data_IF_345554375590
#
_entry.id   IF_345554375590
#
_cell.length_a   1.000
_cell.length_b   1.000
_cell.length_c   1.000
_cell.angle_alpha   90.00
_cell.angle_beta   90.00
_cell.angle_gamma   90.00
#
_symmetry.space_group_name_H-M   'P 1'
#
loop_
_entity.id
_entity.type
_entity.pdbx_description
1 polymer ?
#
# COMPACT_ATOMS: atom_id res chain seq x y z
N UNK A 1 6.19 8.71 27.54
CA UNK A 1 6.39 7.81 26.29
C UNK A 1 5.18 8.59 25.71
N UNK A 2 6.00 9.05 24.28
CA UNK A 2 5.05 9.10 22.84
C UNK A 2 4.98 8.44 22.36
N UNK A 3 3.91 7.62 21.95
CA UNK A 3 3.63 6.81 20.91
C UNK A 3 3.11 8.16 19.58
N UNK A 4 4.25 7.95 19.27
CA UNK A 4 3.59 8.81 17.66
C UNK A 4 3.45 7.94 16.80
N UNK A 5 2.07 6.91 16.93
CA UNK A 5 1.88 6.34 15.53
C UNK A 5 1.72 6.97 14.80
N UNK A 6 2.79 7.52 13.84
CA UNK A 6 2.53 7.20 12.56
C UNK A 6 1.50 6.44 12.05
N UNK A 7 0.29 7.36 11.42
CA UNK A 7 -0.72 6.74 11.16
C UNK A 7 -0.10 5.60 9.88
N UNK A 8 0.10 4.88 9.83
CA UNK A 8 0.79 4.19 8.95
C UNK A 8 -0.76 3.86 7.88
N UNK A 9 -1.05 5.18 7.20
CA UNK A 9 -2.01 5.12 5.86
C UNK A 9 -1.54 3.84 5.01
N UNK A 10 -2.65 2.59 5.82
CA UNK A 10 -3.08 1.36 4.79
C UNK A 10 -3.78 1.90 3.66
N UNK A 11 -3.18 1.34 2.69
CA UNK A 11 -3.45 1.63 1.12
C UNK A 11 -4.46 0.01 1.06
N UNK A 12 -5.52 0.46 0.90
CA UNK A 12 -6.28 -0.94 0.13
C UNK A 12 -6.45 -1.22 -1.45
N UNK A 13 -6.52 0.35 -2.55
CA UNK A 13 -6.43 0.80 -3.32
C UNK A 13 -5.08 0.64 -4.12
N UNK A 14 -4.26 -0.37 -5.26
CA UNK A 14 -3.54 -0.16 -5.64
C UNK A 14 -3.03 0.94 -6.64
N UNK A 15 -4.39 1.57 -6.79
CA UNK A 15 -4.08 3.04 -7.89
C UNK A 15 -3.87 4.23 -7.08
N UNK A 16 -4.14 4.19 -5.87
CA UNK A 16 -4.18 5.03 -4.95
C UNK A 16 -2.14 5.12 -4.36
N UNK A 17 -1.86 3.36 -4.37
CA UNK A 17 -0.67 3.61 -3.75
C UNK A 17 0.64 3.92 -5.14
N UNK A 18 0.11 4.04 -5.90
CA UNK A 18 1.06 3.89 -7.16
C UNK A 18 0.76 5.58 -7.21
N UNK A 19 0.04 6.14 -7.02
CA UNK A 19 0.13 8.10 -7.12
C UNK A 19 1.25 8.27 -6.15
N UNK A 20 1.53 7.28 -5.40
CA UNK A 20 2.73 7.83 -4.30
C UNK A 20 3.60 6.48 -4.24
N UNK A 21 4.57 6.10 -4.53
CA UNK A 21 4.95 4.86 -4.71
C UNK A 21 5.68 4.75 -3.51
N UNK A 22 6.35 5.49 -3.06
CA UNK A 22 7.52 5.94 -2.15
C UNK A 22 6.70 6.41 -0.42
N UNK A 23 5.69 6.27 -0.32
CA UNK A 23 4.67 6.56 0.58
C UNK A 23 4.16 5.43 1.23
N UNK A 24 3.87 4.29 0.33
CA UNK A 24 2.84 3.22 0.57
C UNK A 24 3.40 2.11 1.49
N UNK A 25 3.52 2.79 2.98
CA UNK A 25 4.25 1.63 3.79
C UNK A 25 3.61 0.72 4.38
N UNK A 26 2.07 0.56 4.11
CA UNK A 26 1.02 -1.05 3.76
C UNK A 26 0.25 -0.84 2.87
N UNK A 27 0.28 -2.08 1.53
CA UNK A 27 -0.98 -2.08 0.90
C UNK A 27 -1.70 -3.15 0.95
N UNK A 28 -2.81 -2.87 1.48
CA UNK A 28 -3.73 -4.43 2.08
C UNK A 28 -4.96 -4.63 0.72
N UNK A 29 -4.29 -5.72 -0.20
CA UNK A 29 -5.37 -6.04 -1.40
C UNK A 29 -6.30 -8.03 -0.77
N UNK A 30 -6.66 -7.81 0.60
CA UNK A 30 -6.91 -9.36 0.85
C UNK A 30 -8.13 -9.33 0.45
N UNK A 31 -9.00 -8.06 0.56
CA UNK A 31 -10.93 -7.94 0.73
C UNK A 31 -10.91 -7.78 -0.86
N UNK A 32 -10.03 -7.63 -1.91
CA UNK A 32 -10.14 -7.59 -3.52
C UNK A 32 -10.18 -9.05 -4.11
N UNK A 33 -10.32 -10.02 -3.88
CA UNK A 33 -10.19 -11.77 -4.21
C UNK A 33 -9.23 -11.87 -5.42
N UNK A 34 -8.39 -11.25 -5.23
CA UNK A 34 -7.19 -11.00 -6.52
C UNK A 34 -6.46 -12.04 -6.52
N UNK A 35 -6.24 -12.92 -7.58
CA UNK A 35 -5.59 -14.31 -7.75
C UNK A 35 -4.15 -13.72 -8.34
N UNK A 36 -3.88 -13.00 -8.45
CA UNK A 36 -2.45 -12.82 -9.65
C UNK A 36 -2.36 -11.16 -9.23
N UNK A 37 -1.23 -10.94 -8.69
CA UNK A 37 -0.73 -9.80 -8.36
C UNK A 37 -0.35 -9.10 -10.26
N UNK A 38 -0.91 -7.55 -10.31
CA UNK A 38 -0.62 -7.04 -11.57
C UNK A 38 1.24 -6.90 -11.40
N UNK A 39 2.09 -6.93 -12.62
CA UNK A 39 3.18 -6.13 -12.34
C UNK A 39 3.27 -4.60 -11.72
N UNK A 40 2.59 -3.82 -11.84
CA UNK A 40 2.59 -2.68 -11.21
C UNK A 40 3.00 -2.52 -9.93
N UNK A 41 2.44 -3.81 -9.13
CA UNK A 41 2.47 -4.01 -8.00
C UNK A 41 4.35 -3.60 -7.83
N UNK A 42 5.51 -4.15 -8.05
CA UNK A 42 6.85 -3.88 -8.19
C UNK A 42 7.30 -2.31 -8.69
N UNK A 43 6.45 -1.44 -8.94
CA UNK A 43 6.69 -0.30 -9.22
C UNK A 43 6.61 0.20 -7.55
N UNK A 44 6.33 -0.30 -6.23
CA UNK A 44 6.02 0.10 -5.12
C UNK A 44 7.30 -0.09 -4.47
N UNK A 45 8.23 1.32 -3.72
CA UNK A 45 9.37 1.47 -3.66
C UNK A 45 10.00 0.89 -2.09
N UNK A 46 8.87 1.24 -1.37
CA UNK A 46 9.36 1.60 -0.16
C UNK A 46 10.34 1.63 0.64
#
# INVERSE_FOLDING_TARGET
MQTEAVEKETYTDLTKALQNPSKVLSLDLSSQGITTFPPEIGQLLN
#
